data_IF_881130227777
#
_entry.id   IF_881130227777
#
_cell.length_a   1.000
_cell.length_b   1.000
_cell.length_c   1.000
_cell.angle_alpha   90.00
_cell.angle_beta   90.00
_cell.angle_gamma   90.00
#
_symmetry.space_group_name_H-M   'P 1'
#
loop_
_entity.id
_entity.type
_entity.pdbx_description
1 polymer ?
#
# COMPACT_ATOMS: atom_id res chain seq x y z
N UNK A 1 9.27 11.93 21.78
CA UNK A 1 8.79 11.68 20.46
C UNK A 1 7.92 12.86 19.82
N UNK A 2 8.46 13.17 18.71
CA UNK A 2 7.78 14.44 18.51
C UNK A 2 6.33 14.66 17.25
N UNK A 3 5.93 15.33 17.46
CA UNK A 3 4.22 15.36 16.78
C UNK A 3 4.39 16.42 15.97
N UNK A 4 4.50 16.41 14.51
CA UNK A 4 4.46 17.65 14.01
C UNK A 4 3.13 17.24 12.48
N UNK A 5 3.03 18.19 12.07
CA UNK A 5 2.23 18.49 10.76
C UNK A 5 2.38 17.89 9.90
N UNK A 6 2.26 17.12 9.14
CA UNK A 6 2.97 16.82 7.59
C UNK A 6 2.91 17.71 6.78
N UNK A 7 4.42 18.23 7.00
CA UNK A 7 4.60 19.54 6.10
C UNK A 7 4.20 19.54 4.91
N UNK A 8 3.49 20.83 4.43
CA UNK A 8 3.18 20.73 2.79
C UNK A 8 3.52 20.49 1.56
N UNK A 9 5.04 20.46 1.49
CA UNK A 9 5.76 19.70 1.22
C UNK A 9 5.67 18.38 0.66
N UNK A 10 6.12 17.81 1.91
CA UNK A 10 6.28 16.47 2.01
C UNK A 10 4.75 16.06 1.92
N UNK A 11 3.64 16.28 2.49
CA UNK A 11 2.57 15.57 1.74
C UNK A 11 2.13 15.51 0.99
N UNK A 12 2.35 16.84 -0.06
CA UNK A 12 2.45 16.77 -1.59
C UNK A 12 3.27 15.95 -2.02
N UNK A 13 4.46 15.42 -1.97
CA UNK A 13 5.17 14.73 -2.64
C UNK A 13 4.58 12.86 -1.99
N UNK A 14 3.62 12.83 -0.68
CA UNK A 14 3.38 11.69 -0.49
C UNK A 14 1.70 11.46 -1.31
N UNK A 15 1.32 12.61 -1.68
CA UNK A 15 0.07 12.76 -2.53
C UNK A 15 0.23 11.92 -3.63
N UNK A 16 1.12 12.87 -4.33
CA UNK A 16 2.06 12.45 -5.87
C UNK A 16 2.22 11.34 -5.79
N UNK A 17 3.06 10.93 -5.14
CA UNK A 17 3.74 9.29 -5.46
C UNK A 17 2.85 8.36 -5.59
N UNK A 18 1.89 8.49 -4.36
CA UNK A 18 0.20 7.52 -4.32
C UNK A 18 -0.31 7.43 -5.47
N UNK A 19 -0.68 8.52 -5.69
CA UNK A 19 -1.57 8.93 -6.97
C UNK A 19 -0.93 9.16 -8.63
N UNK A 20 0.61 9.09 -8.56
CA UNK A 20 0.87 8.83 -10.08
C UNK A 20 1.05 6.98 -9.76
N UNK A 21 1.18 6.72 -8.54
CA UNK A 21 1.36 4.69 -8.89
C UNK A 21 0.36 4.10 -8.54
N UNK A 22 -1.23 4.40 -8.10
CA UNK A 22 -2.48 3.87 -7.78
C UNK A 22 -3.62 4.35 -8.50
N UNK A 23 -3.70 5.75 -9.14
CA UNK A 23 -4.20 6.82 -9.94
C UNK A 23 -4.51 7.81 -9.43
N UNK A 24 -4.78 8.44 -9.95
CA UNK A 24 -5.23 9.94 -9.36
C UNK A 24 -6.50 9.94 -8.24
N UNK A 25 -6.76 10.74 -7.46
CA UNK A 25 -7.76 11.58 -6.47
C UNK A 25 -7.60 9.95 -5.36
N UNK A 26 -6.54 8.97 -5.56
CA UNK A 26 -7.11 7.62 -4.47
C UNK A 26 -6.45 8.05 -2.98
N UNK A 27 -5.28 9.20 -3.11
CA UNK A 27 -4.95 9.86 -2.01
C UNK A 27 -6.19 10.82 -0.99
N UNK A 28 -7.09 11.49 -1.77
CA UNK A 28 -7.62 12.32 -1.57
C UNK A 28 -9.19 11.32 -1.11
N UNK A 29 -9.21 10.43 -1.65
CA UNK A 29 -10.47 9.44 -1.59
C UNK A 29 -10.28 8.38 -0.39
N UNK A 30 -8.97 7.90 0.18
CA UNK A 30 -8.28 7.41 1.06
C UNK A 30 -8.60 7.96 2.65
N UNK A 31 -8.31 9.63 1.97
CA UNK A 31 -7.93 10.84 3.21
C UNK A 31 -9.64 11.40 3.81
N UNK A 32 -10.28 11.06 2.64
CA UNK A 32 -11.86 11.79 2.96
C UNK A 32 -11.59 13.08 3.78
N UNK A 33 -12.59 12.93 5.09
CA UNK A 33 -12.76 14.24 5.82
C UNK A 33 -11.60 14.35 6.78
N UNK A 34 -10.20 13.66 7.01
CA UNK A 34 -9.59 13.21 7.59
C UNK A 34 -8.11 14.23 7.65
N UNK A 35 -7.60 14.86 8.80
CA UNK A 35 -6.18 15.51 8.35
C UNK A 35 -5.26 14.56 8.46
N UNK A 36 -3.63 14.90 7.40
CA UNK A 36 -2.79 14.06 7.64
C UNK A 36 -1.98 14.38 8.73
N UNK A 37 -1.61 13.23 9.41
CA UNK A 37 -0.33 13.70 10.73
C UNK A 37 0.88 13.10 10.61
N UNK A 38 1.89 13.85 10.82
CA UNK A 38 3.63 12.68 10.69
C UNK A 38 4.07 13.08 12.16
N UNK A 39 4.25 11.27 12.19
CA UNK A 39 5.25 11.16 13.59
C UNK A 39 6.37 10.76 13.39
N UNK A 40 7.19 11.53 13.69
CA UNK A 40 8.76 11.12 14.03
C UNK A 40 8.97 10.58 15.12
N UNK A 41 9.42 9.51 14.91
CA UNK A 41 10.27 8.52 15.49
C UNK A 41 11.77 7.85 15.38
N UNK A 42 12.98 8.33 15.57
CA UNK A 42 13.70 8.34 15.58
C UNK A 42 14.24 8.56 13.56
N UNK A 43 14.46 7.81 13.01
CA UNK A 43 14.74 7.88 11.34
C UNK A 43 13.54 7.51 10.69
N UNK A 44 12.34 7.08 11.05
CA UNK A 44 10.98 7.00 10.83
C UNK A 44 10.20 7.94 11.23
N UNK A 45 9.06 8.64 9.84
CA UNK A 45 8.49 9.08 9.59
C UNK A 45 7.22 8.28 9.71
N UNK A 46 6.09 8.29 10.44
CA UNK A 46 4.98 7.58 10.21
C UNK A 46 3.81 8.14 9.91
N UNK A 47 2.72 8.40 9.02
CA UNK A 47 1.77 9.20 8.29
C UNK A 47 0.56 8.26 8.88
N UNK A 48 -0.14 9.14 9.76
CA UNK A 48 -1.88 8.88 9.94
C UNK A 48 -2.57 10.19 9.49
N UNK A 49 -3.87 9.34 9.40
CA UNK A 49 -4.84 9.65 8.97
C UNK A 49 -5.95 10.10 10.58
N UNK A 50 -6.18 11.19 10.53
CA UNK A 50 -6.78 11.36 12.02
C UNK A 50 -8.48 12.53 12.13
N UNK A 51 -9.09 12.25 12.99
CA UNK A 51 -9.81 13.44 12.78
C UNK A 51 -9.52 14.72 12.88
N UNK A 52 -10.15 15.87 12.13
CA UNK A 52 -9.74 16.75 12.38
C UNK A 52 -9.90 17.33 13.46
N UNK A 53 -11.06 16.76 14.75
CA UNK A 53 -11.56 17.57 16.45
C UNK A 53 -9.83 16.65 16.80
N UNK A 54 -9.31 16.10 16.75
CA UNK A 54 -8.18 15.21 17.52
C UNK A 54 -7.01 16.26 17.32
N UNK A 55 -6.82 17.58 16.33
CA UNK A 55 -5.72 18.13 16.30
C UNK A 55 -4.82 18.80 17.28
N UNK A 56 -6.18 19.38 17.64
CA UNK A 56 -5.76 20.42 19.10
C UNK A 56 -5.24 19.74 20.23
N UNK A 57 -5.88 18.53 20.54
CA UNK A 57 -5.36 17.26 21.62
C UNK A 57 -4.24 16.81 21.75
N UNK A 58 -4.17 16.47 20.38
CA UNK A 58 -2.94 15.95 19.79
C UNK A 58 -1.47 16.92 20.14
N UNK A 59 -2.02 18.32 19.45
CA UNK A 59 -0.91 19.30 19.87
C UNK A 59 -0.49 19.96 21.08
N UNK A 60 -1.63 19.32 22.30
CA UNK A 60 -1.58 19.96 23.46
C UNK A 60 -1.11 18.72 24.69
N UNK A 61 -1.16 17.57 24.39
CA UNK A 61 -1.04 16.22 25.05
C UNK A 61 -0.21 15.09 24.22
N UNK A 62 0.08 15.36 23.02
CA UNK A 62 0.38 14.56 22.74
C UNK A 62 1.54 13.48 22.82
N UNK A 63 2.65 14.20 23.75
CA UNK A 63 3.57 13.41 24.02
C UNK A 63 3.23 11.84 25.13
N UNK A 64 1.96 12.48 25.78
CA UNK A 64 1.73 11.53 26.82
C UNK A 64 0.26 10.30 26.16
N UNK A 65 0.66 10.24 25.13
CA UNK A 65 -0.72 9.72 24.31
C UNK A 65 0.07 8.28 23.76
N UNK A 66 -0.69 7.67 23.96
CA UNK A 66 0.30 6.20 22.98
C UNK A 66 -0.70 6.06 21.05
N UNK A 67 0.92 6.35 20.33
CA UNK A 67 0.48 6.28 19.29
C UNK A 67 -0.26 5.53 17.99
N UNK A 68 -0.41 4.35 19.07
CA UNK A 68 -1.08 3.01 18.22
C UNK A 68 -2.47 2.91 18.02
N UNK A 69 -2.89 4.31 18.83
CA UNK A 69 -4.52 4.68 18.61
C UNK A 69 -4.65 5.84 18.27
N UNK A 70 -3.51 6.76 17.32
CA UNK A 70 -4.00 7.59 17.07
C UNK A 70 -3.87 7.62 15.08
N UNK A 71 -5.90 7.35 14.82
CA UNK A 71 -6.19 7.32 14.02
C UNK A 71 -5.99 5.91 13.04
N UNK A 72 -5.86 6.46 11.86
CA UNK A 72 -5.53 5.68 10.55
C UNK A 72 -4.28 5.46 10.24
N UNK A 73 -3.11 4.61 10.43
CA UNK A 73 -2.21 4.51 9.76
C UNK A 73 -1.93 4.17 8.49
N UNK A 74 -1.84 5.21 7.44
CA UNK A 74 -1.62 5.28 6.33
C UNK A 74 -0.06 4.95 5.57
N UNK A 75 0.89 4.90 6.70
CA UNK A 75 2.48 4.25 5.90
C UNK A 75 3.66 5.09 6.47
N UNK A 76 4.66 4.80 5.97
CA UNK A 76 6.14 4.95 6.63
C UNK A 76 6.43 6.04 5.59
N UNK A 77 7.57 7.19 5.89
CA UNK A 77 8.72 7.52 4.76
C UNK A 77 9.83 7.16 5.32
N UNK A 78 10.50 6.39 4.42
CA UNK A 78 11.41 5.26 4.63
C UNK A 78 12.76 5.91 3.71
N UNK A 79 13.98 6.59 3.65
CA UNK A 79 14.84 7.15 2.86
C UNK A 79 14.39 8.08 1.61
N UNK A 80 13.15 8.88 2.08
CA UNK A 80 12.50 9.53 1.16
C UNK A 80 11.43 9.04 0.18
N UNK A 81 11.19 7.67 0.59
CA UNK A 81 10.29 6.98 -0.18
C UNK A 81 9.15 6.73 0.47
N UNK A 82 7.60 7.10 0.03
CA UNK A 82 6.56 6.53 1.18
C UNK A 82 5.76 4.97 0.61
N UNK A 83 6.34 4.21 1.67
CA UNK A 83 5.52 2.98 1.82
C UNK A 83 3.85 2.50 2.70
N UNK A 84 2.93 2.62 1.32
CA UNK A 84 1.54 2.43 2.21
C UNK A 84 2.17 1.32 3.47
N UNK A 85 0.94 1.55 4.55
CA UNK A 85 1.09 0.57 5.47
C UNK A 85 0.21 -0.59 4.80
N UNK A 86 0.21 -1.99 5.81
CA UNK A 86 -0.66 -3.10 5.47
C UNK A 86 -2.16 -2.74 6.07
N UNK A 87 -2.31 -2.17 6.62
CA UNK A 87 -3.68 -1.38 7.27
C UNK A 87 -4.75 -1.03 6.01
N UNK A 88 -4.23 -0.08 5.06
CA UNK A 88 -4.65 0.63 4.18
C UNK A 88 -4.59 -0.50 2.51
N UNK A 89 -4.24 -1.37 2.33
CA UNK A 89 -4.24 -1.93 1.22
C UNK A 89 -5.28 -1.84 0.25
N UNK A 90 -5.94 -2.93 1.53
CA UNK A 90 -7.60 -3.26 0.79
C UNK A 90 -8.47 -2.34 0.58
N UNK A 91 -8.28 -1.00 1.48
CA UNK A 91 -8.80 0.35 0.54
C UNK A 91 -8.20 0.95 -0.12
N UNK A 92 -7.28 0.75 -0.78
CA UNK A 92 -6.58 1.20 -1.62
C UNK A 92 -6.84 0.58 -2.93
N UNK A 93 -6.71 -0.84 -2.45
CA UNK A 93 -7.17 -1.82 -3.35
C UNK A 93 -8.76 -1.32 -4.29
N UNK A 94 -9.38 -0.93 -3.56
CA UNK A 94 -10.87 -0.64 -4.08
C UNK A 94 -10.67 0.25 -4.74
N UNK A 95 -9.89 0.77 -4.92
CA UNK A 95 -10.05 2.73 -5.46
C UNK A 95 -9.12 2.91 -7.01
N UNK A 96 -8.28 1.81 -6.95
CA UNK A 96 -7.58 1.62 -8.21
C UNK A 96 -7.53 0.21 -9.16
N UNK A 97 -6.85 0.66 -10.74
CA UNK A 97 -6.84 -0.21 -11.38
C UNK A 97 -6.00 -0.84 -11.59
N UNK A 98 -4.70 -0.63 -10.89
CA UNK A 98 -3.29 -1.60 -10.58
C UNK A 98 -3.45 -2.71 -9.55
N UNK A 99 -4.08 -3.72 -10.23
CA UNK A 99 -4.31 -4.73 -9.65
C UNK A 99 -3.75 -6.10 -10.57
N UNK A 100 -3.48 -7.18 -9.94
CA UNK A 100 -3.24 -8.58 -10.78
C UNK A 100 -4.92 -9.42 -9.77
N UNK A 101 -5.25 -9.99 -10.68
CA UNK A 101 -6.07 -11.16 -9.96
C UNK A 101 -5.50 -11.98 -9.90
N UNK A 102 -5.38 -12.83 -9.09
CA UNK A 102 -4.40 -14.82 -9.14
C UNK A 102 -5.65 -16.03 -8.69
N UNK A 103 -5.11 -16.66 -9.59
CA UNK A 103 -6.29 -17.90 -8.79
C UNK A 103 -5.88 -18.34 -7.64
N UNK A 104 -6.96 -19.37 -7.37
CA UNK A 104 -6.28 -19.80 -5.33
C UNK A 104 -5.28 -20.09 -5.00
N UNK A 105 -4.82 -21.04 -6.08
CA UNK A 105 -2.89 -21.41 -6.14
C UNK A 105 -2.49 -20.64 -5.76
N UNK A 106 -2.19 -19.72 -6.65
CA UNK A 106 -1.42 -18.38 -7.33
C UNK A 106 -1.61 -17.62 -5.47
N UNK A 107 -2.88 -17.52 -5.11
CA UNK A 107 -2.78 -16.77 -3.66
C UNK A 107 -2.44 -16.99 -2.27
N UNK A 108 -2.87 -18.83 -2.73
CA UNK A 108 -2.05 -19.32 -1.40
C UNK A 108 -0.30 -19.54 -2.02
N UNK A 109 -0.10 -19.43 -2.40
CA UNK A 109 1.58 -18.81 -2.87
C UNK A 109 2.28 -17.54 -2.65
N UNK A 110 1.26 -17.09 -2.98
CA UNK A 110 1.50 -15.67 -2.73
C UNK A 110 1.46 -15.19 -1.49
N UNK A 111 0.97 -15.53 -0.25
CA UNK A 111 0.41 -15.54 1.10
C UNK A 111 2.05 -16.39 1.84
N UNK A 112 2.41 -16.72 1.19
CA UNK A 112 3.59 -18.16 1.53
C UNK A 112 4.94 -17.08 1.38
N UNK A 113 4.86 -15.77 0.64
CA UNK A 113 5.75 -15.06 -0.04
C UNK A 113 6.74 -15.15 -1.09
N UNK A 114 5.74 -15.78 -2.10
CA UNK A 114 6.25 -16.24 -3.57
C UNK A 114 5.76 -15.31 -4.38
N UNK A 115 6.67 -15.08 -5.57
CA UNK A 115 6.29 -14.16 -7.10
C UNK A 115 5.33 -14.71 -7.53
N UNK A 116 4.47 -13.78 -8.01
CA UNK A 116 3.53 -14.66 -9.64
C UNK A 116 3.59 -14.96 -10.33
N UNK A 117 4.00 -16.21 -11.04
CA UNK A 117 3.77 -16.81 -12.06
C UNK A 117 2.60 -16.39 -13.41
N UNK A 118 3.05 -16.66 -14.16
CA UNK A 118 1.85 -16.59 -15.30
C UNK A 118 0.70 -17.10 -15.09
N UNK A 119 1.35 -18.57 -15.24
CA UNK A 119 0.07 -19.60 -15.04
C UNK A 119 -1.31 -19.05 -13.66
N UNK A 120 -0.96 -18.34 -12.86
CA UNK A 120 -1.79 -18.10 -11.84
C UNK A 120 -2.20 -17.01 -11.51
N UNK A 121 -1.98 -15.92 -12.66
CA UNK A 121 -3.01 -15.22 -13.36
C UNK A 121 -3.76 -14.74 -14.38
N UNK A 122 -4.75 -14.64 -13.55
CA UNK A 122 -7.02 -14.69 -14.16
C UNK A 122 -6.78 -13.25 -14.78
N UNK A 123 -6.84 -12.19 -14.09
CA UNK A 123 -6.79 -10.63 -14.79
C UNK A 123 -6.01 -9.88 -14.21
N UNK A 124 -5.46 -8.56 -14.89
CA UNK A 124 -4.92 -7.96 -14.73
C UNK A 124 -4.94 -6.40 -16.01
N UNK A 125 -5.10 -5.66 -15.61
CA UNK A 125 -5.11 -3.99 -16.42
C UNK A 125 -4.24 -4.10 -17.78
N UNK A 126 -4.36 -4.19 -19.12
CA UNK A 126 -3.67 -4.44 -19.92
C UNK A 126 -2.78 -3.10 -20.36
N UNK A 127 -2.86 -1.42 -19.69
CA UNK A 127 -2.28 -0.56 -19.64
C UNK A 127 -0.78 -0.70 -18.83
N UNK A 128 -1.08 -1.44 -17.60
CA UNK A 128 -0.01 -1.63 -16.86
C UNK A 128 1.51 -1.87 -16.98
N UNK A 129 1.99 -0.97 -16.28
CA UNK A 129 3.76 -1.52 -17.12
C UNK A 129 4.30 -2.27 -16.21
N UNK A 130 6.10 -2.69 -16.82
CA UNK A 130 6.71 -2.99 -15.85
C UNK A 130 7.45 -2.24 -14.70
N UNK A 131 7.23 -2.72 -13.92
CA UNK A 131 7.91 -1.81 -13.04
C UNK A 131 6.84 -0.89 -11.99
N UNK A 132 6.12 -1.35 -12.14
CA UNK A 132 4.46 -0.87 -11.82
C UNK A 132 4.24 -1.29 -10.06
N UNK A 133 3.62 -0.78 -9.02
CA UNK A 133 3.39 -1.30 -8.23
C UNK A 133 1.90 -1.71 -8.38
N UNK A 134 1.42 -2.75 -7.77
CA UNK A 134 -0.10 -3.70 -8.38
C UNK A 134 -0.42 -4.12 -6.67
N UNK A 135 -1.91 -4.20 -6.90
CA UNK A 135 -2.27 -4.92 -5.51
C UNK A 135 -2.88 -6.50 -6.07
N UNK A 136 -1.84 -7.28 -6.00
CA UNK A 136 -2.64 -8.67 -5.56
C UNK A 136 -3.95 -9.17 -4.72
N UNK A 137 -4.61 -9.32 -5.52
CA UNK A 137 -6.24 -9.87 -5.24
C UNK A 137 -6.20 -11.43 -5.23
N UNK A 138 -6.72 -12.43 -4.57
CA UNK A 138 -7.29 -13.41 -5.13
C UNK A 138 -8.92 -13.23 -5.85
N UNK A 139 -9.51 -14.67 -6.39
CA UNK A 139 -11.21 -14.46 -6.92
C UNK A 139 -12.20 -13.42 -6.19
N UNK A 140 -11.68 -13.50 -5.13
CA UNK A 140 -13.01 -13.44 -4.28
C UNK A 140 -12.96 -11.44 -4.26
N UNK A 141 -11.41 -10.87 -5.16
CA UNK A 141 -10.98 -9.61 -4.66
C UNK A 141 -10.47 -8.67 -3.46
N UNK A 142 -10.85 -9.77 -2.64
CA UNK A 142 -9.73 -9.55 -1.26
C UNK A 142 -8.43 -9.08 -1.68
N UNK A 143 -7.62 -8.20 -1.03
CA UNK A 143 -6.29 -7.88 -1.52
C UNK A 143 -5.57 -8.77 -0.40
N UNK A 144 -4.51 -9.65 -1.24
CA UNK A 144 -2.80 -10.08 -0.02
C UNK A 144 -2.29 -9.40 -0.07
N UNK A 145 -1.65 -7.89 -0.80
CA UNK A 145 -0.69 -7.75 -0.27
C UNK A 145 0.14 -6.87 -2.08
N UNK A 146 0.94 -6.63 -2.05
CA UNK A 146 1.80 -5.62 -3.26
C UNK A 146 2.63 -6.30 -3.90
N UNK A 147 2.77 -6.36 -5.21
CA UNK A 147 3.73 -6.55 -5.74
C UNK A 147 4.06 -5.79 -6.84
N UNK A 148 5.69 -6.39 -7.37
CA UNK A 148 5.86 -5.15 -9.12
C UNK A 148 6.22 -6.04 -9.73
N UNK A 149 5.28 -5.83 -11.61
CA UNK A 149 5.39 -6.10 -12.26
C UNK A 149 6.72 -6.32 -12.88
N UNK A 150 6.92 -7.60 -13.12
CA UNK A 150 8.22 -7.77 -14.32
C UNK A 150 8.19 -7.82 -15.59
N UNK A 151 6.79 -7.33 -16.14
CA UNK A 151 6.58 -7.07 -17.66
C UNK A 151 5.64 -6.81 -17.92
N UNK A 152 5.22 -5.86 -19.11
CA UNK A 152 4.19 -5.32 -19.27
C UNK A 152 2.89 -5.86 -19.78
N UNK A 153 1.93 -5.81 -19.25
CA UNK A 153 0.83 -6.38 -19.03
C UNK A 153 0.43 -6.78 -20.50
N UNK A 154 0.22 -5.78 -21.67
CA UNK A 154 0.12 -6.10 -22.89
C UNK A 154 0.52 -7.12 -23.33
N UNK A 155 2.18 -7.98 -22.69
CA UNK A 155 2.97 -8.67 -23.22
C UNK A 155 2.67 -10.57 -22.56
N UNK A 156 1.17 -10.35 -21.42
CA UNK A 156 1.09 -11.30 -20.90
C UNK A 156 0.79 -12.51 -21.11
N UNK A 157 0.30 -12.47 -22.40
CA UNK A 157 -0.15 -13.62 -23.16
C UNK A 157 1.20 -13.97 -24.38
N UNK A 158 2.33 -13.72 -23.72
CA UNK A 158 3.43 -14.19 -25.17
C UNK A 158 4.15 -15.13 -23.72
N UNK A 159 4.09 -15.03 -22.36
CA UNK A 159 4.87 -15.81 -21.92
C UNK A 159 4.02 -17.25 -21.64
N UNK A 160 5.35 -17.99 -21.14
CA UNK A 160 5.06 -19.41 -21.09
C UNK A 160 4.37 -19.38 -19.25
N UNK A 161 3.89 -20.82 -19.31
CA UNK A 161 2.80 -20.87 -17.81
C UNK A 161 3.73 -20.40 -16.57
N UNK A 162 5.04 -20.74 -16.56
CA UNK A 162 5.73 -20.86 -15.07
C UNK A 162 6.79 -19.77 -15.25
N UNK A 163 6.49 -18.40 -16.33
CA UNK A 163 7.44 -17.36 -16.13
C UNK A 163 7.18 -16.37 -15.32
N UNK A 164 7.94 -15.50 -14.75
CA UNK A 164 7.55 -14.61 -13.59
C UNK A 164 6.81 -13.16 -14.09
N UNK A 165 6.00 -13.13 -13.68
CA UNK A 165 4.81 -11.68 -13.94
C UNK A 165 4.99 -10.76 -12.63
N UNK A 166 4.97 -11.00 -11.91
CA UNK A 166 5.03 -9.88 -10.73
C UNK A 166 6.35 -10.72 -9.64
N UNK A 167 7.01 -9.62 -8.84
CA UNK A 167 7.73 -9.64 -7.58
C UNK A 167 6.93 -9.21 -6.45
N UNK A 168 6.36 -10.30 -5.41
CA UNK A 168 6.23 -10.24 -4.43
C UNK A 168 7.04 -8.78 -3.42
N UNK A 169 6.65 -8.27 -3.22
CA UNK A 169 6.60 -6.77 -2.15
C UNK A 169 6.56 -7.11 -0.66
N UNK A 170 5.34 -6.85 -1.16
CA UNK A 170 4.67 -7.56 0.53
C UNK A 170 3.14 -8.27 0.64
N UNK A 171 2.83 -9.30 1.19
CA UNK A 171 1.72 -9.63 1.75
C UNK A 171 1.58 -10.13 3.07
N UNK A 172 0.03 -10.26 3.23
CA UNK A 172 -0.56 -10.24 4.81
C UNK A 172 -0.48 -11.26 5.06
N UNK A 173 0.40 -12.52 4.60
CA UNK A 173 0.97 -13.91 5.38
C UNK A 173 2.00 -13.26 6.20
N UNK A 174 2.96 -12.57 5.72
CA UNK A 174 4.33 -11.83 6.95
C UNK A 174 3.63 -11.61 7.97
N UNK A 175 2.62 -11.16 7.97
CA UNK A 175 2.01 -10.36 9.43
C UNK A 175 1.69 -11.78 10.21
N UNK A 176 1.02 -12.68 9.89
CA UNK A 176 0.38 -13.96 10.50
C UNK A 176 1.82 -14.65 10.63
N UNK A 177 3.00 -14.85 9.76
CA UNK A 177 4.61 -15.46 10.42
C UNK A 177 5.40 -14.81 11.25
N UNK A 178 4.63 -13.43 11.82
CA UNK A 178 5.71 -12.73 12.83
C UNK A 178 5.09 -12.95 14.03
N UNK A 179 3.54 -13.22 14.42
CA UNK A 179 3.02 -13.03 15.39
C UNK A 179 3.01 -15.00 15.66
N UNK A 180 3.08 -16.01 14.79
CA UNK A 180 2.96 -17.07 15.30
C UNK A 180 4.18 -17.97 15.72
#
# INVERSE_FOLDING_TARGET
>A
MKFEFVDPVAWGAITQQIDIEFGAGVTKSLLGNRAPLMISKNSSQMVYAIPPEWISILMEEGENLDIQFIGKELGSVEKGRFRLSLHILSEVAKMTNSFILVSKRGAEAFTYGRSIIRESVLELNPTLERGQRVFVLNENKECLGVAALSVDAFKINRLGADRLVAKNLVDIGWFIRRLG
#
